data_IF_482805244457
#
_entry.id   IF_482805244457
#
_cell.length_a   1.000
_cell.length_b   1.000
_cell.length_c   1.000
_cell.angle_alpha   90.00
_cell.angle_beta   90.00
_cell.angle_gamma   90.00
#
_symmetry.space_group_name_H-M   'P 1'
#
loop_
_entity.id
_entity.type
_entity.pdbx_description
1 polymer ?
#
# COMPACT_ATOMS: atom_id res chain seq x y z
N UNK A 1 -25.12 40.32 -14.99
CA UNK A 1 -24.50 40.29 -13.46
C UNK A 1 -23.29 39.21 -14.09
N UNK A 2 -22.12 39.54 -13.68
CA UNK A 2 -20.90 38.41 -13.39
C UNK A 2 -21.18 38.17 -12.20
N UNK A 3 -21.39 36.66 -12.24
CA UNK A 3 -21.20 35.67 -11.08
C UNK A 3 -19.93 35.52 -10.34
N UNK A 4 -19.98 36.72 -9.18
CA UNK A 4 -18.47 36.58 -8.32
C UNK A 4 -17.79 35.32 -8.09
N UNK A 5 -17.16 34.63 -8.70
CA UNK A 5 -16.30 33.62 -8.16
C UNK A 5 -15.64 33.53 -6.35
N UNK A 6 -16.79 33.81 -5.81
CA UNK A 6 -16.05 34.04 -4.16
C UNK A 6 -15.44 32.26 -4.15
N UNK A 7 -14.83 32.39 -3.29
CA UNK A 7 -14.30 31.26 -2.39
C UNK A 7 -15.23 30.92 -1.41
N UNK A 8 -15.69 29.58 -1.16
CA UNK A 8 -16.70 28.88 -0.84
C UNK A 8 -16.61 29.62 0.80
N UNK A 9 -18.02 29.63 1.35
CA UNK A 9 -18.19 29.85 2.64
C UNK A 9 -17.20 29.42 3.57
N UNK A 10 -16.58 29.78 4.50
CA UNK A 10 -15.75 29.00 5.62
C UNK A 10 -16.92 28.28 6.38
N UNK A 11 -16.57 26.73 6.30
CA UNK A 11 -17.23 25.79 7.35
C UNK A 11 -15.99 24.93 8.21
N UNK A 12 -16.59 25.03 9.16
CA UNK A 12 -15.71 23.89 10.24
C UNK A 12 -15.42 22.52 9.71
N UNK A 13 -13.95 22.27 10.07
CA UNK A 13 -13.70 20.80 9.18
C UNK A 13 -14.82 19.85 10.19
N UNK A 14 -15.52 18.43 9.60
CA UNK A 14 -15.81 17.44 10.32
C UNK A 14 -14.83 17.07 11.58
N UNK A 15 -15.27 16.07 12.70
CA UNK A 15 -15.34 16.24 14.14
C UNK A 15 -13.46 15.47 13.84
N UNK A 16 -13.81 14.83 12.17
CA UNK A 16 -12.27 14.10 11.95
C UNK A 16 -11.89 14.98 11.04
N UNK A 17 -11.52 16.27 10.89
CA UNK A 17 -10.78 16.98 10.71
C UNK A 17 -10.63 17.27 8.60
N UNK A 18 -11.57 16.32 8.57
CA UNK A 18 -11.81 16.23 7.07
C UNK A 18 -12.34 17.81 6.52
N UNK A 19 -12.23 17.86 5.30
CA UNK A 19 -12.32 19.14 4.49
C UNK A 19 -14.12 19.23 4.47
N UNK A 20 -14.82 19.46 4.93
CA UNK A 20 -16.40 19.33 4.41
C UNK A 20 -16.50 20.73 3.57
N UNK A 21 -17.25 19.62 2.10
CA UNK A 21 -17.84 20.46 0.90
C UNK A 21 -19.02 19.74 0.74
N UNK A 22 -19.48 20.09 -0.44
CA UNK A 22 -20.68 20.13 -1.35
C UNK A 22 -20.34 20.44 -2.79
N UNK A 23 -21.01 18.97 -3.57
CA UNK A 23 -20.88 18.96 -4.81
C UNK A 23 -21.52 20.47 -5.66
N UNK A 24 -20.84 20.39 -6.72
CA UNK A 24 -20.55 21.53 -7.41
C UNK A 24 -20.03 23.15 -6.92
N UNK A 25 -19.45 23.10 -5.59
CA UNK A 25 -18.76 24.10 -5.33
C UNK A 25 -17.23 24.14 -5.67
N UNK A 26 -17.11 25.16 -5.50
CA UNK A 26 -15.20 25.59 -5.56
C UNK A 26 -14.77 25.10 -4.42
N UNK A 27 -13.93 24.54 -4.63
CA UNK A 27 -12.39 24.23 -3.52
C UNK A 27 -11.76 25.75 -3.32
N UNK A 28 -11.42 26.24 -4.61
CA UNK A 28 -10.56 27.53 -4.98
C UNK A 28 -11.41 28.32 -5.99
N UNK A 29 -11.05 29.53 -6.35
CA UNK A 29 -11.67 30.06 -7.56
C UNK A 29 -11.41 29.26 -8.74
N UNK A 30 -9.98 28.73 -8.63
CA UNK A 30 -9.61 27.47 -9.99
C UNK A 30 -10.16 26.52 -10.28
N UNK A 31 -10.45 25.36 -8.83
CA UNK A 31 -10.70 24.24 -8.99
C UNK A 31 -12.44 24.04 -8.51
N UNK A 32 -13.24 23.53 -9.07
CA UNK A 32 -14.86 23.47 -9.33
C UNK A 32 -14.97 21.85 -8.75
N UNK A 33 -15.21 21.45 -7.54
CA UNK A 33 -15.88 20.01 -6.64
C UNK A 33 -16.69 19.31 -7.86
N UNK A 34 -16.74 18.08 -8.73
CA UNK A 34 -17.77 17.66 -9.31
C UNK A 34 -18.02 16.34 -8.82
N UNK A 35 -17.10 15.85 -7.58
CA UNK A 35 -17.54 14.22 -7.33
C UNK A 35 -16.19 13.88 -6.01
N UNK A 36 -16.80 12.86 -5.25
CA UNK A 36 -15.58 12.13 -4.64
C UNK A 36 -15.54 10.97 -5.06
N UNK A 37 -13.94 10.69 -5.22
CA UNK A 37 -13.57 9.56 -5.67
C UNK A 37 -13.32 8.37 -4.56
N UNK A 38 -12.65 8.93 -3.87
CA UNK A 38 -12.63 8.61 -2.53
C UNK A 38 -12.29 9.29 -1.32
N UNK A 39 -12.19 8.53 -0.07
CA UNK A 39 -11.96 8.54 1.20
C UNK A 39 -11.19 7.49 2.23
N UNK A 40 -10.11 8.14 2.93
CA UNK A 40 -9.47 7.47 3.61
C UNK A 40 -8.97 7.81 4.90
N UNK A 41 -7.58 7.10 5.24
CA UNK A 41 -7.15 7.83 6.99
C UNK A 41 -6.52 9.44 7.16
N UNK A 42 -5.94 9.39 5.89
CA UNK A 42 -5.62 10.64 5.32
C UNK A 42 -6.34 11.96 5.14
N UNK A 43 -7.36 11.79 4.34
CA UNK A 43 -8.35 12.51 3.53
C UNK A 43 -9.10 11.91 2.87
N UNK A 44 -9.15 13.01 1.77
CA UNK A 44 -10.74 12.50 0.28
C UNK A 44 -9.75 12.87 -0.58
N UNK A 45 -10.35 12.46 -1.81
CA UNK A 45 -9.77 12.52 -3.08
C UNK A 45 -11.02 13.08 -4.06
N UNK A 46 -10.90 14.49 -4.24
CA UNK A 46 -11.86 14.91 -5.32
C UNK A 46 -11.77 15.24 -6.40
N UNK A 47 -12.77 14.45 -7.59
CA UNK A 47 -13.05 15.09 -9.12
C UNK A 47 -13.06 16.47 -8.80
N UNK A 48 -12.41 17.15 -9.36
CA UNK A 48 -12.69 18.71 -9.56
C UNK A 48 -12.12 18.98 -11.35
N UNK A 49 -12.94 20.22 -11.82
CA UNK A 49 -12.67 20.91 -12.57
C UNK A 49 -11.52 21.55 -12.89
N UNK A 50 -10.60 21.78 -13.05
CA UNK A 50 -9.31 22.54 -13.10
C UNK A 50 -9.63 24.20 -13.94
N UNK A 51 -10.36 25.08 -13.71
CA UNK A 51 -10.53 25.97 -14.57
C UNK A 51 -10.16 26.77 -15.64
N UNK A 52 -7.99 27.01 -15.20
CA UNK A 52 -7.22 27.36 -15.69
C UNK A 52 -6.90 26.47 -16.87
N UNK A 53 -6.66 25.18 -16.37
CA UNK A 53 -5.56 23.97 -17.54
C UNK A 53 -7.03 23.52 -18.45
N UNK A 54 -8.54 23.49 -17.81
CA UNK A 54 -9.67 23.24 -18.28
C UNK A 54 -9.34 21.80 -18.92
N UNK A 55 -9.60 20.88 -18.00
CA UNK A 55 -8.76 19.65 -17.12
C UNK A 55 -9.77 19.06 -16.38
N UNK A 56 -9.99 17.72 -16.06
CA UNK A 56 -10.49 17.30 -15.08
C UNK A 56 -9.74 16.56 -14.20
N UNK A 57 -9.63 16.67 -12.98
CA UNK A 57 -8.48 16.47 -11.90
C UNK A 57 -8.54 15.75 -10.76
N UNK A 58 -7.86 15.27 -10.36
CA UNK A 58 -7.68 14.55 -9.01
C UNK A 58 -7.34 15.58 -7.75
N UNK A 59 -7.72 15.64 -6.88
CA UNK A 59 -6.97 16.77 -5.59
C UNK A 59 -7.31 15.89 -4.34
N UNK A 60 -6.28 15.21 -4.10
CA UNK A 60 -6.46 14.64 -2.40
C UNK A 60 -6.19 15.52 -1.67
N UNK A 61 -7.24 16.54 -0.41
CA UNK A 61 -7.47 16.79 0.24
C UNK A 61 -7.24 16.23 1.98
N UNK A 62 -6.37 16.75 2.29
CA UNK A 62 -5.73 15.73 3.19
C UNK A 62 -6.33 16.63 4.69
N UNK A 63 -6.33 16.10 5.61
CA UNK A 63 -7.23 16.15 7.21
C UNK A 63 -6.02 17.68 7.52
N UNK A 64 -7.20 18.13 8.54
CA UNK A 64 -6.53 19.65 9.19
C UNK A 64 -5.34 19.03 10.45
N UNK A 65 -5.10 17.94 10.18
CA UNK A 65 -4.80 17.56 11.68
C UNK A 65 -2.79 17.27 11.18
N UNK A 66 -2.15 17.65 12.15
CA UNK A 66 -0.48 18.06 12.15
C UNK A 66 -0.06 16.55 11.55
N UNK A 67 -0.17 15.49 11.94
CA UNK A 67 0.50 14.30 11.76
C UNK A 67 0.15 14.06 10.35
N UNK A 68 -1.14 14.30 9.67
CA UNK A 68 -1.12 14.00 8.40
C UNK A 68 -0.66 15.19 7.19
N UNK A 69 -0.93 16.00 7.54
CA UNK A 69 0.22 17.59 7.26
C UNK A 69 1.39 17.01 7.28
N UNK A 70 2.17 16.64 8.05
CA UNK A 70 3.50 16.30 7.74
C UNK A 70 4.01 14.66 7.03
N UNK A 71 3.05 14.34 7.13
CA UNK A 71 2.71 12.65 6.08
C UNK A 71 2.68 13.34 4.86
N UNK A 72 1.75 14.50 4.41
CA UNK A 72 1.92 14.63 3.11
C UNK A 72 2.65 15.69 2.31
N UNK A 73 3.67 16.53 3.27
CA UNK A 73 4.58 17.16 3.13
C UNK A 73 5.47 16.01 2.60
N UNK A 74 6.05 14.85 3.38
CA UNK A 74 6.42 13.92 2.75
C UNK A 74 6.14 13.38 1.45
N UNK A 75 5.37 12.61 1.47
CA UNK A 75 4.14 12.72 -0.11
C UNK A 75 4.88 13.97 -0.81
N UNK A 76 4.70 14.55 -0.66
CA UNK A 76 5.27 16.11 -1.91
C UNK A 76 6.78 16.02 -2.17
N UNK A 77 7.49 15.98 -1.10
CA UNK A 77 9.11 15.73 -1.67
C UNK A 77 9.24 14.68 -1.96
N UNK A 78 8.88 13.51 -1.61
CA UNK A 78 9.03 11.81 -2.63
C UNK A 78 8.23 12.21 -3.44
N UNK A 79 7.22 12.98 -4.17
CA UNK A 79 6.91 13.10 -5.50
C UNK A 79 7.79 13.87 -6.63
N UNK A 80 8.38 15.26 -5.90
CA UNK A 80 9.27 15.89 -6.45
C UNK A 80 10.03 15.40 -7.03
N UNK A 81 10.56 14.73 -5.84
CA UNK A 81 12.21 13.99 -5.96
C UNK A 81 11.78 12.92 -7.18
N UNK A 82 10.90 12.08 -7.36
CA UNK A 82 10.38 11.29 -8.72
C UNK A 82 10.28 12.21 -9.78
N UNK A 83 9.54 13.13 -10.05
CA UNK A 83 9.16 13.93 -11.00
C UNK A 83 10.65 14.37 -11.53
N UNK A 84 11.96 14.71 -10.67
CA UNK A 84 12.92 14.83 -11.37
C UNK A 84 13.59 14.04 -11.81
N UNK A 85 13.66 12.75 -11.64
CA UNK A 85 14.85 11.69 -11.42
C UNK A 85 13.71 10.38 -12.46
N UNK A 86 12.38 10.26 -12.53
CA UNK A 86 11.84 9.60 -13.31
C UNK A 86 11.98 9.74 -15.15
N UNK A 87 12.97 9.71 -15.57
CA UNK A 87 13.15 9.61 -16.88
C UNK A 87 12.52 8.86 -17.54
N UNK A 88 11.94 6.99 -17.70
CA UNK A 88 11.52 6.33 -17.75
C UNK A 88 9.88 6.02 -17.61
N UNK A 89 9.35 6.76 -17.30
CA UNK A 89 7.90 6.74 -16.86
C UNK A 89 8.01 5.01 -15.80
N UNK A 90 8.61 5.64 -14.59
CA UNK A 90 8.17 4.58 -13.31
C UNK A 90 6.91 4.32 -12.82
N UNK A 91 5.98 4.29 -13.84
CA UNK A 91 4.60 3.69 -13.23
C UNK A 91 4.45 4.62 -11.75
N UNK A 92 4.87 5.97 -11.45
CA UNK A 92 4.42 6.76 -10.19
C UNK A 92 3.46 7.79 -10.85
N UNK A 93 2.59 7.80 -10.04
CA UNK A 93 1.68 8.75 -10.22
C UNK A 93 2.35 9.88 -9.94
N UNK A 94 2.26 10.96 -10.90
CA UNK A 94 2.88 12.30 -11.03
C UNK A 94 1.83 13.26 -10.47
N UNK A 95 2.62 14.08 -9.48
CA UNK A 95 1.96 15.20 -8.81
C UNK A 95 2.14 16.41 -9.92
N UNK A 96 1.18 17.03 -10.26
CA UNK A 96 1.16 18.39 -11.21
C UNK A 96 1.61 19.22 -10.07
N UNK A 97 1.19 19.49 -8.84
CA UNK A 97 1.25 20.75 -8.31
C UNK A 97 0.35 20.52 -6.89
N UNK A 98 0.85 21.26 -5.67
CA UNK A 98 0.42 21.12 -4.31
C UNK A 98 0.35 22.91 -3.90
N UNK A 99 -1.05 22.58 -3.13
CA UNK A 99 -1.29 23.98 -2.53
C UNK A 99 -1.72 23.77 -0.91
N UNK A 100 -1.60 24.87 0.42
CA UNK A 100 -2.43 24.49 1.40
C UNK A 100 -3.58 25.74 0.96
N UNK A 101 -4.56 24.99 1.02
CA UNK A 101 -5.95 26.06 1.32
C UNK A 101 -6.95 25.42 2.74
N UNK A 102 -7.06 26.49 3.80
CA UNK A 102 -7.65 26.75 4.95
C UNK A 102 -7.09 25.64 5.81
N UNK A 103 -5.47 25.55 5.90
CA UNK A 103 -5.03 24.12 6.86
C UNK A 103 -5.11 22.92 6.35
N UNK A 104 -5.54 22.89 4.89
CA UNK A 104 -5.39 21.32 4.70
C UNK A 104 -4.29 21.47 3.34
N UNK A 105 -3.52 20.42 3.22
CA UNK A 105 -2.45 20.61 2.23
C UNK A 105 -3.46 19.82 1.06
N UNK A 106 -3.40 20.40 -0.06
CA UNK A 106 -3.76 19.75 -1.31
C UNK A 106 -3.42 19.57 -2.13
N UNK A 107 -3.01 18.13 -2.56
CA UNK A 107 -2.35 17.96 -3.58
C UNK A 107 -3.06 17.70 -5.24
N UNK A 108 -2.72 17.89 -6.43
CA UNK A 108 -3.57 17.85 -7.43
C UNK A 108 -2.60 16.58 -8.26
N UNK A 109 -3.15 15.59 -8.52
CA UNK A 109 -2.24 14.97 -9.75
C UNK A 109 -3.44 14.55 -10.79
N UNK A 110 -2.53 14.27 -12.04
CA UNK A 110 -3.11 14.47 -13.51
C UNK A 110 -3.08 12.50 -14.11
N UNK A 111 -4.03 11.97 -13.39
CA UNK A 111 -4.44 11.21 -13.65
C UNK A 111 -5.61 11.16 -15.15
N UNK A 112 -4.76 10.79 -16.49
CA UNK A 112 -5.94 10.83 -17.91
C UNK A 112 -7.08 9.53 -17.12
N UNK A 113 -7.96 9.76 -16.47
CA UNK A 113 -8.88 8.95 -17.17
C UNK A 113 -10.47 8.64 -16.19
N UNK A 114 -11.16 8.56 -17.16
CA UNK A 114 -12.93 8.58 -16.71
C UNK A 114 -12.83 7.60 -15.39
N UNK A 115 -13.47 7.50 -14.02
CA UNK A 115 -12.93 7.61 -12.88
C UNK A 115 -14.38 6.11 -12.96
N UNK A 116 -15.23 5.79 -14.29
CA UNK A 116 -16.84 5.08 -14.06
C UNK A 116 -16.61 4.03 -15.15
N UNK A 117 -15.31 3.36 -15.20
CA UNK A 117 -15.50 2.03 -16.04
C UNK A 117 -14.48 1.15 -15.53
N UNK A 118 -14.47 -0.09 -15.76
CA UNK A 118 -13.62 -1.06 -15.89
C UNK A 118 -12.19 -0.85 -16.73
N UNK A 119 -11.19 -0.80 -15.89
CA UNK A 119 -9.97 -0.15 -16.68
C UNK A 119 -9.90 -1.12 -18.37
N UNK A 120 -9.44 -0.05 -18.89
CA UNK A 120 -9.74 -0.44 -20.76
C UNK A 120 -7.97 -1.62 -21.03
N UNK A 121 -7.09 -1.24 -19.99
CA UNK A 121 -5.83 -1.59 -20.09
C UNK A 121 -5.29 -1.89 -18.95
N UNK A 122 -4.45 -2.88 -18.65
CA UNK A 122 -3.66 -3.07 -17.46
C UNK A 122 -2.96 -2.86 -16.98
N UNK A 123 -2.63 -1.52 -17.74
CA UNK A 123 -1.40 -0.34 -17.11
C UNK A 123 -1.98 0.30 -15.58
N UNK A 124 -1.18 0.04 -15.02
CA UNK A 124 -1.55 0.72 -13.57
C UNK A 124 -0.80 2.00 -13.27
N UNK A 125 -0.50 2.39 -12.42
CA UNK A 125 0.39 3.39 -11.52
C UNK A 125 0.03 3.03 -10.23
N UNK A 126 1.32 2.86 -9.70
CA UNK A 126 1.63 3.47 -7.89
C UNK A 126 1.05 4.42 -7.21
N UNK A 127 0.58 4.79 -6.28
CA UNK A 127 0.03 5.59 -5.73
C UNK A 127 0.44 6.01 -3.70
N UNK A 128 0.12 7.04 -3.56
CA UNK A 128 -0.53 7.03 -2.00
C UNK A 128 1.48 7.19 -1.12
N UNK A 129 2.17 8.27 -1.86
CA UNK A 129 3.57 8.23 -0.65
C UNK A 129 4.09 8.44 0.66
N UNK A 130 2.53 8.79 1.01
CA UNK A 130 2.64 9.43 2.43
C UNK A 130 3.01 8.56 3.73
N UNK A 131 3.40 7.24 3.37
CA UNK A 131 3.94 6.61 4.00
C UNK A 131 5.30 6.27 3.91
N UNK A 132 5.49 6.64 2.92
CA UNK A 132 7.50 6.62 2.31
C UNK A 132 8.59 7.29 3.51
N UNK A 133 9.38 6.13 3.53
CA UNK A 133 10.59 6.65 4.58
C UNK A 133 12.02 6.69 3.66
N UNK A 134 12.78 7.38 3.38
CA UNK A 134 13.88 7.09 3.26
C UNK A 134 14.56 6.80 4.04
N UNK A 135 15.95 5.84 3.41
CA UNK A 135 17.01 4.70 4.54
C UNK A 135 17.42 5.57 5.55
N UNK A 136 17.89 6.84 5.57
CA UNK A 136 18.50 7.58 6.38
C UNK A 136 17.44 8.54 7.48
N UNK A 137 16.15 7.62 7.56
CA UNK A 137 14.87 8.47 8.57
C UNK A 137 15.28 7.01 9.60
N UNK A 138 14.40 7.72 10.79
CA UNK A 138 14.18 7.20 11.84
C UNK A 138 12.84 6.63 11.30
N UNK A 139 12.57 4.85 10.72
CA UNK A 139 11.45 4.40 10.70
C UNK A 139 10.58 3.82 11.66
N UNK A 140 9.44 3.99 11.46
CA UNK A 140 8.25 3.64 12.60
C UNK A 140 8.23 1.85 12.36
N UNK A 141 8.13 1.70 13.31
CA UNK A 141 8.50 0.08 14.08
C UNK A 141 7.65 -0.69 13.20
N UNK A 142 6.09 -0.11 13.01
CA UNK A 142 4.93 -0.69 12.46
C UNK A 142 4.46 -0.27 10.88
N UNK A 143 5.03 -0.55 9.79
CA UNK A 143 4.71 0.03 8.59
C UNK A 143 3.74 -1.95 7.65
N UNK A 144 3.33 -1.13 6.88
CA UNK A 144 2.30 -1.58 6.05
C UNK A 144 1.04 -2.07 6.59
N UNK A 145 0.26 -2.05 5.30
CA UNK A 145 -1.08 -3.09 5.64
C UNK A 145 -0.90 -4.06 6.25
N UNK A 146 -1.69 -4.75 7.08
CA UNK A 146 -1.57 -5.56 7.60
C UNK A 146 -1.21 -6.89 6.88
N UNK A 147 -2.22 -7.33 5.91
CA UNK A 147 -1.91 -8.66 5.26
C UNK A 147 -1.03 -8.66 4.19
N UNK A 148 -0.67 -7.26 4.11
CA UNK A 148 1.07 -7.39 2.61
C UNK A 148 2.17 -6.64 3.94
N UNK A 149 1.79 -7.33 5.62
CA UNK A 149 3.24 -6.91 6.26
C UNK A 149 4.03 -7.64 6.31
N UNK A 150 5.19 -7.69 5.67
CA UNK A 150 6.48 -8.49 6.08
C UNK A 150 6.97 -9.04 7.29
N UNK A 151 7.83 -10.27 7.54
CA UNK A 151 7.91 -11.20 8.76
C UNK A 151 9.15 -10.23 9.47
N UNK A 152 9.69 -9.49 9.13
CA UNK A 152 11.04 -8.52 9.44
C UNK A 152 10.52 -7.53 10.54
N UNK A 153 9.11 -6.87 9.93
CA UNK A 153 8.45 -5.68 10.18
C UNK A 153 8.29 -6.41 11.80
N UNK A 154 7.17 -7.93 11.78
CA UNK A 154 6.56 -8.55 12.94
C UNK A 154 7.55 -8.93 14.29
N UNK A 155 8.82 -9.40 13.66
CA UNK A 155 9.63 -9.62 13.95
C UNK A 155 10.67 -8.35 15.00
N UNK A 156 10.08 -7.32 14.37
CA UNK A 156 10.91 -6.20 15.08
C UNK A 156 12.06 -6.06 15.04
N UNK A 157 12.75 -6.62 13.67
CA UNK A 157 14.43 -6.98 12.93
C UNK A 157 15.07 -5.56 12.34
N UNK A 158 13.99 -4.68 12.16
CA UNK A 158 14.10 -3.56 11.43
C UNK A 158 13.56 -3.34 9.95
N UNK A 159 13.52 -2.64 8.57
CA UNK A 159 12.98 -3.16 7.41
C UNK A 159 13.82 -1.87 6.67
N UNK A 160 13.65 -2.06 5.18
CA UNK A 160 14.45 -1.53 4.01
C UNK A 160 12.78 -1.80 3.07
N UNK A 161 14.03 -1.39 1.85
CA UNK A 161 13.00 -1.97 0.08
C UNK A 161 12.60 -3.48 0.01
N UNK A 162 13.07 -4.29 1.08
CA UNK A 162 12.71 -5.78 0.59
C UNK A 162 11.40 -5.41 1.10
N UNK A 163 10.51 -5.05 2.36
CA UNK A 163 9.58 -5.33 3.19
C UNK A 163 8.32 -4.73 1.52
N UNK A 164 8.75 -4.14 0.64
CA UNK A 164 7.87 -4.05 -0.44
C UNK A 164 8.05 -5.19 -1.41
N UNK A 165 8.33 -5.92 -1.88
CA UNK A 165 8.65 -7.01 -2.24
C UNK A 165 8.10 -8.18 -2.03
N UNK A 166 8.10 -8.13 -0.49
CA UNK A 166 6.96 -8.85 0.13
C UNK A 166 5.81 -8.75 -0.20
N UNK A 167 5.17 -7.53 0.18
CA UNK A 167 4.36 -6.86 -0.53
C UNK A 167 3.20 -7.41 -1.77
N UNK A 168 4.23 -7.00 -3.00
CA UNK A 168 4.04 -7.29 -4.09
C UNK A 168 3.90 -8.93 -4.30
N UNK A 169 4.90 -10.08 -3.56
CA UNK A 169 4.18 -11.27 -3.53
C UNK A 169 2.69 -11.29 -2.97
N UNK A 170 2.23 -11.27 -2.00
CA UNK A 170 1.04 -11.27 -1.27
C UNK A 170 -0.07 -10.59 -2.42
N UNK A 171 0.29 -9.31 -2.83
CA UNK A 171 -0.79 -8.55 -4.44
C UNK A 171 -0.77 -9.34 -4.84
N UNK A 172 0.32 -10.22 -5.62
CA UNK A 172 0.38 -11.49 -6.76
C UNK A 172 -0.40 -12.47 -6.62
N UNK A 173 -0.56 -13.23 -5.61
CA UNK A 173 -1.10 -14.25 -5.22
C UNK A 173 -2.31 -13.68 -4.85
N UNK A 174 -3.51 -12.60 -4.12
CA UNK A 174 -4.34 -12.60 -3.84
C UNK A 174 -5.00 -11.73 -5.27
N UNK A 175 -4.30 -11.56 -6.66
CA UNK A 175 -4.42 -11.23 -7.86
C UNK A 175 -5.16 -12.70 -8.42
N UNK A 176 -4.19 -13.74 -7.85
CA UNK A 176 -4.80 -15.06 -8.74
C UNK A 176 -6.15 -15.49 -7.95
N UNK A 177 -6.11 -14.89 -6.93
CA UNK A 177 -7.32 -15.98 -5.90
C UNK A 177 -8.13 -15.28 -5.56
N UNK A 178 -8.35 -13.69 -5.52
CA UNK A 178 -8.99 -13.09 -5.33
C UNK A 178 -9.46 -12.76 -3.54
N UNK A 179 -8.74 -13.07 -2.98
CA UNK A 179 -8.24 -13.40 -1.59
C UNK A 179 -7.28 -13.34 -0.90
N UNK A 180 -6.95 -11.94 -0.16
CA UNK A 180 -5.35 -11.82 0.46
C UNK A 180 -5.14 -12.89 0.94
N UNK A 181 -3.88 -12.93 0.90
CA UNK A 181 -2.34 -14.18 0.99
C UNK A 181 -2.95 -14.63 2.87
N UNK A 182 -2.70 -13.64 3.46
CA UNK A 182 -2.46 -13.50 5.10
C UNK A 182 -3.69 -12.41 5.76
N UNK A 183 -4.93 -13.18 5.47
CA UNK A 183 -6.27 -12.42 6.25
C UNK A 183 -6.07 -13.02 7.82
N UNK A 184 -5.92 -12.01 8.45
CA UNK A 184 -5.56 -11.85 9.82
C UNK A 184 -5.78 -10.64 10.67
N UNK A 185 -6.05 -10.17 11.54
CA UNK A 185 -5.41 -8.79 12.93
C UNK A 185 -4.49 -9.06 13.73
N UNK A 186 -3.88 -10.84 13.89
CA UNK A 186 -3.08 -10.66 15.16
C UNK A 186 -1.42 -11.36 14.79
N UNK A 187 -0.88 -10.77 15.05
CA UNK A 187 0.75 -11.12 14.53
C UNK A 187 0.99 -12.74 14.99
N UNK A 188 0.85 -13.17 16.23
CA UNK A 188 1.22 -14.92 16.31
C UNK A 188 -0.22 -15.59 15.37
N UNK A 189 -0.85 -15.16 14.36
CA UNK A 189 -1.86 -15.77 13.80
C UNK A 189 -0.98 -15.56 12.33
N UNK A 190 -0.59 -14.24 12.00
CA UNK A 190 -0.06 -14.07 11.16
C UNK A 190 1.43 -15.11 10.62
N UNK A 191 2.17 -14.91 12.25
CA UNK A 191 3.43 -15.61 11.84
C UNK A 191 2.94 -17.09 11.44
N UNK A 192 1.71 -17.63 12.10
CA UNK A 192 1.21 -19.18 11.71
C UNK A 192 0.86 -19.11 10.84
N UNK A 193 -0.18 -18.27 9.98
CA UNK A 193 -0.28 -18.22 8.51
C UNK A 193 1.28 -18.68 7.42
N UNK A 194 1.54 -17.66 7.76
CA UNK A 194 2.88 -17.80 7.10
C UNK A 194 4.09 -19.21 6.91
N UNK A 195 4.25 -19.75 8.48
CA UNK A 195 4.52 -20.79 8.63
C UNK A 195 4.18 -21.89 7.92
N UNK A 196 2.63 -21.81 7.65
CA UNK A 196 1.55 -22.80 6.70
C UNK A 196 1.75 -22.56 5.53
N UNK A 197 2.17 -21.48 4.75
CA UNK A 197 2.23 -21.32 3.67
C UNK A 197 3.30 -21.94 2.63
N UNK A 198 4.76 -21.45 3.87
CA UNK A 198 5.79 -20.95 3.33
C UNK A 198 6.68 -22.17 4.19
N UNK A 199 6.77 -22.69 5.36
CA UNK A 199 7.60 -23.83 5.59
C UNK A 199 8.18 -22.70 6.67
N UNK A 200 8.60 -23.78 7.45
CA UNK A 200 8.93 -22.68 8.94
C UNK A 200 9.96 -21.35 8.98
N UNK A 201 9.81 -20.64 9.89
CA UNK A 201 10.60 -19.42 9.98
C UNK A 201 11.98 -19.77 9.79
N UNK A 202 13.14 -19.00 9.93
CA UNK A 202 14.56 -19.31 10.18
C UNK A 202 15.11 -19.11 11.33
N UNK A 203 15.32 -20.36 11.68
CA UNK A 203 15.85 -19.67 13.41
C UNK A 203 16.92 -18.68 13.59
N UNK A 204 17.29 -18.12 12.89
CA UNK A 204 18.45 -16.97 12.92
C UNK A 204 17.05 -15.64 13.23
N UNK A 205 16.44 -15.68 12.43
CA UNK A 205 15.04 -14.49 11.88
C UNK A 205 14.78 -14.59 14.33
N UNK A 206 14.38 -16.08 14.55
CA UNK A 206 13.42 -15.93 15.73
C UNK A 206 14.57 -15.84 16.50
N UNK A 207 15.70 -15.78 16.89
CA UNK A 207 17.04 -15.68 17.63
C UNK A 207 17.40 -14.15 17.74
N UNK A 208 17.03 -13.42 16.68
CA UNK A 208 17.20 -11.83 16.32
C UNK A 208 15.73 -11.11 17.13
N UNK A 209 14.91 -11.76 17.14
CA UNK A 209 13.71 -10.87 17.21
C UNK A 209 13.74 -9.84 18.54
N UNK A 210 13.10 -9.01 18.20
CA UNK A 210 12.93 -8.05 19.66
C UNK A 210 12.28 -8.44 20.67
N UNK A 211 12.13 -7.59 21.70
CA UNK A 211 11.48 -7.89 22.74
C UNK A 211 10.20 -8.23 22.79
N UNK A 212 9.44 -7.14 21.57
CA UNK A 212 7.99 -7.53 21.70
C UNK A 212 7.99 -8.88 20.62
N UNK A 213 8.11 -8.99 20.34
CA UNK A 213 8.53 -10.55 19.20
C UNK A 213 8.61 -12.10 20.10
N UNK A 214 9.21 -11.57 21.25
CA UNK A 214 9.90 -13.07 21.67
C UNK A 214 9.06 -13.90 22.43
N UNK A 215 7.72 -13.25 22.49
CA UNK A 215 6.35 -13.69 23.37
C UNK A 215 5.82 -14.54 22.36
N UNK A 216 6.06 -14.78 20.95
CA UNK A 216 5.66 -15.51 19.94
C UNK A 216 6.44 -16.44 19.94
N UNK A 217 7.15 -17.23 20.30
CA UNK A 217 8.14 -18.63 20.81
C UNK A 217 8.26 -18.87 21.97
N UNK A 218 8.39 -20.38 21.68
CA UNK A 218 8.92 -21.25 22.74
C UNK A 218 9.85 -22.12 22.30
N UNK A 219 11.11 -22.46 23.15
CA UNK A 219 11.77 -23.18 22.42
C UNK A 219 12.74 -23.06 20.97
N UNK A 220 12.57 -21.69 20.48
CA UNK A 220 12.98 -21.44 19.19
C UNK A 220 11.90 -22.01 17.96
N UNK A 221 10.51 -22.34 18.44
CA UNK A 221 8.92 -22.83 17.54
C UNK A 221 8.40 -22.00 17.92
N UNK A 222 7.27 -21.30 16.79
CA UNK A 222 6.64 -20.69 16.76
C UNK A 222 5.73 -21.08 18.00
N UNK A 223 4.80 -20.29 19.24
CA UNK A 223 3.87 -20.70 19.99
C UNK A 223 2.72 -20.99 19.47
N UNK A 224 2.36 -22.08 18.58
CA UNK A 224 1.24 -22.29 17.82
C UNK A 224 0.96 -23.97 17.71
N UNK A 225 -0.42 -24.25 17.69
CA UNK A 225 -1.60 -23.77 18.17
C UNK A 225 -1.35 -23.06 20.15
N UNK A 226 -1.00 -23.27 20.73
CA UNK A 226 -1.12 -23.42 22.49
C UNK A 226 -1.37 -21.57 22.55
N UNK A 227 -0.87 -21.06 21.79
CA UNK A 227 -0.24 -19.38 21.67
C UNK A 227 -1.67 -18.64 21.22
N UNK A 228 -2.43 -19.03 20.28
CA UNK A 228 -3.49 -18.78 19.31
C UNK A 228 -4.48 -17.97 20.39
N UNK A 229 -5.60 -16.80 19.55
CA UNK A 229 -6.52 -16.07 20.67
C UNK A 229 -7.60 -16.80 20.68
N UNK A 230 -7.76 -17.70 19.68
CA UNK A 230 -8.98 -18.37 19.61
C UNK A 230 -9.09 -19.81 19.03
N UNK A 231 -10.49 -20.28 18.86
CA UNK A 231 -10.40 -21.63 18.06
C UNK A 231 -10.29 -21.89 16.51
N UNK A 232 -11.46 -19.79 16.50
CA UNK A 232 -11.47 -19.49 15.10
C UNK A 232 -10.12 -19.56 14.52
N UNK A 233 -9.29 -19.22 15.11
CA UNK A 233 -8.13 -18.72 15.03
C UNK A 233 -6.82 -19.39 14.20
N UNK A 234 -7.06 -20.83 14.77
CA UNK A 234 -6.48 -21.88 15.03
C UNK A 234 -7.07 -22.94 12.97
N UNK A 235 -8.60 -22.57 13.12
CA UNK A 235 -9.17 -23.27 12.28
C UNK A 235 -8.98 -22.09 10.82
N UNK A 236 -8.27 -21.06 11.01
CA UNK A 236 -8.40 -20.38 9.91
C UNK A 236 -6.94 -20.80 9.73
N UNK A 237 -5.65 -20.67 10.00
CA UNK A 237 -4.57 -20.84 9.80
C UNK A 237 -4.70 -22.53 9.00
N UNK A 238 -5.45 -23.56 9.70
CA UNK A 238 -5.30 -24.92 9.33
C UNK A 238 -6.06 -25.21 7.83
N UNK A 239 -7.20 -23.82 7.21
CA UNK A 239 -7.47 -24.07 5.94
C UNK A 239 -6.50 -23.60 5.14
N UNK A 240 -5.49 -22.89 5.71
CA UNK A 240 -4.62 -22.63 4.31
C UNK A 240 -3.08 -23.57 3.49
N UNK A 241 -3.06 -23.73 2.82
CA UNK A 241 -2.69 -24.90 1.87
C UNK A 241 -1.30 -23.85 1.98
N UNK A 242 -0.14 -24.66 0.77
CA UNK A 242 0.97 -24.54 0.96
C UNK A 242 0.81 -23.97 -0.61
N UNK A 243 2.17 -22.45 -0.39
CA UNK A 243 1.67 -21.83 -1.75
C UNK A 243 1.48 -22.24 -3.01
N UNK A 244 1.91 -23.28 -3.41
CA UNK A 244 1.93 -24.20 -4.93
C UNK A 244 0.66 -24.79 -4.75
N UNK A 245 -0.56 -24.67 -3.90
CA UNK A 245 -1.28 -25.42 -3.85
C UNK A 245 -2.68 -24.36 -4.46
N UNK A 246 -2.43 -23.19 -3.33
CA UNK A 246 -3.29 -22.38 -3.25
C UNK A 246 -3.07 -21.41 -4.75
N UNK A 247 -1.67 -21.75 -5.49
CA UNK A 247 -1.57 -20.79 -6.95
C UNK A 247 -2.30 -21.90 -8.05
N UNK A 248 -1.68 -23.00 -7.81
CA UNK A 248 -2.41 -24.05 -8.97
C UNK A 248 -3.51 -24.64 -9.19
N UNK A 249 -4.40 -24.20 -8.20
CA UNK A 249 -6.23 -23.94 -8.24
C UNK A 249 -6.11 -22.77 -8.76
N UNK A 250 -5.79 -22.11 -9.09
CA UNK A 250 -6.04 -20.88 -10.02
C UNK A 250 -5.57 -20.28 -11.36
N UNK A 251 -4.16 -21.10 -11.52
CA UNK A 251 -3.44 -20.71 -12.49
C UNK A 251 -3.22 -22.10 -12.95
N UNK A 252 -3.40 -21.87 -14.50
CA UNK A 252 -3.06 -23.15 -15.38
C UNK A 252 -1.59 -23.52 -15.35
N UNK A 253 -1.15 -24.64 -15.45
CA UNK A 253 0.34 -25.68 -15.43
C UNK A 253 1.43 -24.63 -15.73
N UNK A 254 0.69 -24.55 -17.26
CA UNK A 254 1.67 -23.64 -18.26
C UNK A 254 2.18 -22.20 -17.27
N UNK A 255 1.99 -22.18 -16.05
CA UNK A 255 2.51 -21.00 -15.54
C UNK A 255 3.04 -21.58 -14.05
N UNK A 256 3.69 -22.76 -14.43
CA UNK A 256 4.54 -23.00 -13.24
C UNK A 256 6.13 -22.14 -12.85
N UNK A 257 6.26 -20.81 -13.56
CA UNK A 257 7.00 -20.19 -13.29
C UNK A 257 6.61 -19.06 -12.15
N UNK A 258 5.48 -18.67 -12.00
CA UNK A 258 4.68 -17.80 -11.67
C UNK A 258 5.06 -18.77 -9.88
N UNK A 259 5.00 -19.36 -9.50
CA UNK A 259 4.85 -20.37 -8.25
C UNK A 259 6.43 -19.53 -7.77
N UNK A 260 7.53 -20.14 -8.62
CA UNK A 260 9.01 -20.02 -8.49
C UNK A 260 8.83 -18.82 -8.04
N UNK A 261 8.76 -17.37 -8.81
CA UNK A 261 8.99 -15.97 -8.61
C UNK A 261 7.96 -15.79 -7.05
N UNK A 262 7.25 -16.17 -6.82
CA UNK A 262 6.33 -15.95 -5.49
C UNK A 262 7.31 -16.46 -4.38
N UNK A 263 7.64 -17.44 -4.54
CA UNK A 263 8.93 -18.53 -3.77
C UNK A 263 9.61 -17.22 -3.28
N UNK A 264 10.45 -16.37 -4.48
CA UNK A 264 12.22 -16.00 -4.27
C UNK A 264 10.86 -14.55 -3.47
N UNK A 265 9.81 -13.74 -4.08
CA UNK A 265 9.49 -12.60 -3.21
C UNK A 265 8.96 -12.88 -2.12
N UNK A 266 8.16 -13.94 -1.73
CA UNK A 266 7.90 -13.95 -0.13
C UNK A 266 9.05 -15.25 0.75
N UNK A 267 10.41 -14.41 0.41
CA UNK A 267 11.38 -15.03 1.30
C UNK A 267 11.15 -14.34 2.54
N UNK A 268 11.02 -15.34 3.31
CA UNK A 268 11.25 -14.95 4.85
C UNK A 268 12.46 -13.84 5.43
N UNK A 269 13.72 -14.33 4.93
CA UNK A 269 15.03 -13.65 5.01
C UNK A 269 15.13 -12.48 4.44
N UNK A 270 14.84 -10.92 4.67
CA UNK A 270 15.26 -9.94 3.48
C UNK A 270 16.37 -9.97 2.52
N UNK A 271 17.45 -10.50 3.19
CA UNK A 271 18.47 -10.25 2.31
C UNK A 271 18.66 -11.68 0.96
N UNK A 272 17.81 -13.09 1.87
CA UNK A 272 17.39 -13.69 0.57
C UNK A 272 16.39 -13.42 -0.60
N UNK A 273 15.61 -12.57 0.01
CA UNK A 273 14.42 -12.36 -0.97
C UNK A 273 15.19 -11.32 -2.20
N UNK A 274 14.38 -12.05 -3.42
CA UNK A 274 14.34 -11.11 -4.60
C UNK A 274 14.53 -9.72 -4.44
N UNK A 275 15.19 -9.10 -5.46
CA UNK A 275 15.33 -7.43 -5.76
C UNK A 275 14.40 -7.24 -6.84
N UNK A 276 13.67 -6.31 -7.10
CA UNK A 276 12.89 -5.57 -8.01
C UNK A 276 13.55 -6.08 -9.33
N UNK A 277 14.85 -6.02 -9.34
CA UNK A 277 15.41 -5.78 -10.83
C UNK A 277 15.62 -7.25 -11.10
N UNK A 278 16.22 -8.09 -9.93
CA UNK A 278 16.18 -9.89 -10.41
C UNK A 278 14.84 -10.10 -9.92
N UNK A 279 14.03 -9.43 -9.56
CA UNK A 279 12.39 -10.02 -9.74
C UNK A 279 11.91 -9.83 -11.59
N UNK A 280 11.87 -8.57 -12.10
CA UNK A 280 12.02 -8.41 -13.56
C UNK A 280 12.31 -9.21 -14.35
N UNK A 281 13.89 -9.80 -14.05
CA UNK A 281 14.67 -10.91 -14.63
C UNK A 281 14.21 -12.70 -14.83
N UNK A 282 13.01 -12.48 -13.87
CA UNK A 282 12.49 -13.82 -13.73
C UNK A 282 11.45 -14.66 -15.52
N UNK A 283 12.15 -15.92 -15.21
CA UNK A 283 11.53 -16.36 -16.37
C UNK A 283 9.78 -16.28 -16.96
N UNK A 284 9.68 -16.07 -15.45
CA UNK A 284 8.05 -15.33 -15.70
C UNK A 284 7.76 -14.33 -16.84
N UNK A 285 8.54 -13.46 -16.68
CA UNK A 285 8.47 -12.20 -17.44
C UNK A 285 9.04 -12.45 -18.45
N UNK A 286 10.01 -13.32 -18.91
CA UNK A 286 10.31 -13.46 -20.20
C UNK A 286 9.54 -14.12 -21.04
N UNK A 287 9.30 -15.28 -21.15
CA UNK A 287 8.35 -16.04 -21.38
C UNK A 287 6.97 -15.09 -22.31
N UNK A 288 6.67 -15.00 -23.42
CA UNK A 288 5.87 -14.70 -23.92
C UNK A 288 4.53 -15.69 -23.57
N UNK A 289 3.74 -15.59 -22.93
CA UNK A 289 2.59 -16.47 -22.95
C UNK A 289 1.69 -16.20 -24.32
#
# INVERSE_FOLDING_TARGET
MLRRHVSPPKRDDDRDGHYVFSMGENLTPRYKILGKMGEGTFGRVLECWDRQTREYVAVKVVRSISKYRDAAMIEIDVLQHLAKNDKDDSHCVKMHSWFDYRNHICIKTTDETNFRCLPKSSAIKLIDFGSTAYDNQIHSSIVSTRHYRAPEIILGLGWTYPCDIWSVGCILVELCTGEALFQTHENLEHLAMMERVLGPLPEHMIRRADRGAKKYFRRSHLNWPEGAVSRESIRAVRKLDQLKNLVSRHVDSSRSSLVNLLHGLLKFDPSERLTARQALEHPFFKDPT
#
